data_IF_757700729979
#
_entry.id   IF_757700729979
#
_cell.length_a   1.000
_cell.length_b   1.000
_cell.length_c   1.000
_cell.angle_alpha   90.00
_cell.angle_beta   90.00
_cell.angle_gamma   90.00
#
_symmetry.space_group_name_H-M   'P 1'
#
loop_
_entity.id
_entity.type
_entity.pdbx_description
1 polymer ?
#
# COMPACT_ATOMS: atom_id res chain seq x y z
N UNK A 1 2.57 -29.02 16.38
CA UNK A 1 3.80 -27.90 15.98
C UNK A 1 3.54 -26.39 16.63
N UNK A 2 4.40 -26.24 17.41
CA UNK A 2 3.79 -25.35 18.90
C UNK A 2 4.29 -23.66 18.13
N UNK A 3 3.85 -22.68 18.44
CA UNK A 3 4.00 -21.13 17.64
C UNK A 3 5.29 -20.74 18.06
N UNK A 4 5.40 -21.42 19.06
CA UNK A 4 7.09 -20.77 19.51
C UNK A 4 8.47 -21.69 18.91
N UNK A 5 7.72 -22.59 17.58
CA UNK A 5 9.10 -23.18 16.78
C UNK A 5 9.21 -22.11 15.66
N UNK A 6 8.13 -21.40 15.15
CA UNK A 6 7.91 -20.22 14.34
C UNK A 6 9.45 -19.43 14.05
N UNK A 7 8.80 -18.93 15.87
CA UNK A 7 9.46 -17.38 16.22
C UNK A 7 10.84 -17.70 16.10
N UNK A 8 11.76 -19.28 16.62
CA UNK A 8 13.29 -19.52 17.07
C UNK A 8 13.98 -19.84 16.00
N UNK A 9 13.43 -19.60 14.03
CA UNK A 9 14.08 -19.90 12.96
C UNK A 9 15.01 -18.46 12.54
N UNK A 10 14.62 -17.32 13.16
CA UNK A 10 15.02 -16.32 12.59
C UNK A 10 15.98 -15.86 13.27
N UNK A 11 17.02 -15.17 12.63
CA UNK A 11 18.18 -15.01 12.60
C UNK A 11 18.24 -13.27 13.30
N UNK A 12 18.89 -12.76 14.14
CA UNK A 12 18.64 -11.55 14.08
C UNK A 12 18.72 -10.34 13.05
N UNK A 13 19.87 -10.84 12.32
CA UNK A 13 19.91 -10.76 10.84
C UNK A 13 19.08 -10.06 9.71
N UNK A 14 18.35 -11.13 9.76
CA UNK A 14 17.11 -10.92 8.86
C UNK A 14 16.26 -10.00 9.38
N UNK A 15 15.74 -10.11 10.32
CA UNK A 15 14.82 -8.87 11.13
C UNK A 15 15.36 -7.84 10.95
N UNK A 16 16.81 -7.13 11.19
CA UNK A 16 17.44 -6.04 11.32
C UNK A 16 17.34 -5.47 9.19
N UNK A 17 17.80 -6.60 8.69
CA UNK A 17 17.40 -6.65 6.97
C UNK A 17 16.13 -6.17 6.76
N UNK A 18 14.61 -6.53 7.13
CA UNK A 18 13.83 -6.44 7.00
C UNK A 18 13.45 -4.89 7.64
N UNK A 19 14.02 -4.16 8.88
CA UNK A 19 13.71 -3.47 9.50
C UNK A 19 14.18 -2.24 8.38
N UNK A 20 15.54 -2.29 8.02
CA UNK A 20 16.68 -1.74 7.47
C UNK A 20 15.65 -0.70 6.21
N UNK A 21 15.54 -1.71 5.58
CA UNK A 21 14.12 -1.84 3.40
C UNK A 21 12.79 -0.97 4.10
N UNK A 22 12.34 -1.56 5.05
CA UNK A 22 10.96 -0.64 5.49
C UNK A 22 11.45 0.93 5.70
N UNK A 23 12.36 1.24 6.46
CA UNK A 23 12.61 2.34 6.93
C UNK A 23 13.30 3.43 5.43
N UNK A 24 14.42 2.31 4.70
CA UNK A 24 14.57 2.94 3.76
C UNK A 24 13.34 3.32 2.72
N UNK A 25 12.69 2.83 2.57
CA UNK A 25 11.60 3.17 1.48
C UNK A 25 10.35 4.16 2.02
N UNK A 26 10.76 4.16 3.84
CA UNK A 26 10.05 5.41 4.21
C UNK A 26 10.67 6.52 4.21
N UNK A 27 11.66 6.75 2.96
CA UNK A 27 12.50 8.64 2.59
C UNK A 27 11.68 8.49 1.28
N UNK A 28 10.97 9.75 1.52
CA UNK A 28 10.41 10.51 0.57
C UNK A 28 11.80 11.05 -0.48
N UNK A 29 11.91 9.85 -1.44
CA UNK A 29 12.79 10.67 -2.62
C UNK A 29 12.07 11.06 -3.96
N UNK A 30 12.36 11.69 -4.97
CA UNK A 30 12.18 12.15 -6.43
C UNK A 30 11.42 10.77 -7.13
N UNK A 31 12.00 10.04 -6.95
CA UNK A 31 11.86 8.59 -7.75
C UNK A 31 10.79 8.22 -7.35
N UNK A 32 10.39 8.16 -5.93
CA UNK A 32 8.84 7.31 -5.34
C UNK A 32 8.03 8.34 -5.91
N UNK A 33 8.09 9.61 -6.22
CA UNK A 33 7.09 10.58 -6.36
C UNK A 33 6.71 10.41 -8.34
N UNK A 34 7.55 9.65 -8.85
CA UNK A 34 7.96 10.09 -10.18
C UNK A 34 6.67 8.54 -10.42
N UNK A 35 6.98 7.89 -9.82
CA UNK A 35 6.13 6.03 -9.67
C UNK A 35 5.11 6.54 -9.66
N UNK A 36 4.78 6.89 -8.70
CA UNK A 36 3.53 7.24 -8.32
C UNK A 36 2.65 7.99 -9.20
N UNK A 37 3.33 8.96 -9.79
CA UNK A 37 2.46 9.72 -10.70
C UNK A 37 2.62 9.06 -12.03
N UNK A 38 4.02 7.91 -13.04
CA UNK A 38 3.43 7.27 -13.67
C UNK A 38 2.56 5.57 -13.29
N UNK A 39 2.56 5.26 -12.43
CA UNK A 39 1.40 4.60 -11.76
C UNK A 39 0.02 4.97 -11.68
N UNK A 40 -0.53 6.20 -11.85
CA UNK A 40 -1.45 6.62 -11.88
C UNK A 40 -1.92 6.79 -13.57
N UNK A 41 -0.83 7.65 -14.32
CA UNK A 41 -1.34 7.61 -15.81
C UNK A 41 -1.11 6.46 -16.46
N UNK A 42 -0.99 4.92 -15.78
CA UNK A 42 -1.09 3.55 -16.24
C UNK A 42 -2.65 3.28 -15.86
N UNK A 43 -2.97 3.70 -14.62
CA UNK A 43 -3.95 3.13 -14.20
C UNK A 43 -5.00 3.89 -14.82
N UNK A 44 -5.21 5.61 -15.17
CA UNK A 44 -5.88 5.94 -16.21
C UNK A 44 -6.01 5.65 -17.57
N UNK A 45 -4.85 4.72 -18.16
CA UNK A 45 -4.71 4.22 -19.62
C UNK A 45 -5.74 3.15 -19.22
N UNK A 46 -5.72 2.03 -18.35
CA UNK A 46 -6.25 0.99 -18.05
C UNK A 46 -7.97 1.19 -17.80
N UNK A 47 -8.01 2.41 -17.25
CA UNK A 47 -9.80 2.47 -17.48
C UNK A 47 -10.20 3.20 -18.83
N UNK A 48 -9.12 4.07 -19.30
CA UNK A 48 -9.56 4.39 -20.77
C UNK A 48 -9.62 3.18 -21.63
N UNK A 49 -9.05 2.44 -21.44
CA UNK A 49 -8.55 1.40 -22.51
C UNK A 49 -9.72 -0.16 -21.69
N UNK A 50 -10.29 0.01 -20.70
CA UNK A 50 -10.98 -1.33 -20.29
C UNK A 50 -10.27 -2.52 -20.17
N UNK A 51 -8.66 -2.06 -19.39
CA UNK A 51 -7.72 -3.23 -19.60
C UNK A 51 -7.07 -3.91 -18.29
N UNK A 52 -7.35 -4.52 -18.34
CA UNK A 52 -6.91 -5.30 -16.74
C UNK A 52 -5.18 -5.56 -16.67
N UNK A 53 -5.01 -5.76 -17.74
CA UNK A 53 -3.36 -6.05 -17.90
C UNK A 53 -2.55 -4.52 -17.49
N UNK A 54 -3.03 -3.39 -18.42
CA UNK A 54 -2.59 -2.50 -17.90
C UNK A 54 -2.67 -1.68 -16.76
N UNK A 55 -3.96 -2.35 -15.59
CA UNK A 55 -4.15 -1.86 -14.72
C UNK A 55 -3.20 -2.45 -13.76
N UNK A 56 -3.07 -4.12 -13.80
CA UNK A 56 -2.29 -4.49 -13.05
C UNK A 56 -0.41 -4.04 -13.73
N UNK A 57 -0.62 -3.90 -14.60
CA UNK A 57 1.12 -3.09 -14.40
C UNK A 57 0.79 -2.01 -14.00
N UNK A 58 -0.01 -1.57 -13.82
CA UNK A 58 -0.21 0.21 -13.13
C UNK A 58 0.21 -0.51 -11.49
N UNK A 59 -0.26 -1.46 -10.90
CA UNK A 59 -0.08 -1.74 -9.52
C UNK A 59 1.34 -2.01 -9.26
N UNK A 60 2.28 -2.95 -10.19
CA UNK A 60 3.19 -3.16 -10.43
C UNK A 60 4.41 -1.85 -9.97
N UNK A 61 3.95 -0.86 -10.68
CA UNK A 61 4.76 -0.08 -10.67
C UNK A 61 4.78 1.04 -9.08
N UNK A 62 3.37 0.93 -8.31
CA UNK A 62 2.90 1.95 -7.81
C UNK A 62 3.85 1.17 -5.94
N UNK A 63 4.42 2.46 -5.82
CA UNK A 63 5.48 2.09 -4.61
C UNK A 63 4.75 2.40 -3.07
N UNK A 64 3.03 2.32 -3.18
CA UNK A 64 2.91 2.54 -2.17
C UNK A 64 2.80 1.47 -0.74
N UNK A 65 3.21 0.33 -1.37
CA UNK A 65 3.84 -0.75 0.00
C UNK A 65 4.41 -0.20 1.04
N UNK A 66 5.52 0.95 0.68
CA UNK A 66 6.82 1.35 1.58
C UNK A 66 6.51 2.10 2.73
N UNK A 67 5.79 3.49 2.22
CA UNK A 67 4.89 4.24 3.50
C UNK A 67 4.04 3.68 4.65
N UNK A 68 3.03 2.78 3.52
CA UNK A 68 2.26 1.88 4.88
C UNK A 68 3.14 1.15 5.89
N UNK A 69 3.84 0.04 5.31
CA UNK A 69 4.32 -0.80 6.12
C UNK A 69 5.53 0.33 6.99
N UNK A 70 5.98 1.17 6.94
CA UNK A 70 6.63 2.50 7.62
C UNK A 70 5.43 2.51 8.41
N UNK A 71 4.41 3.30 8.34
CA UNK A 71 3.35 3.83 9.27
C UNK A 71 2.97 2.32 10.12
N UNK A 72 3.32 1.49 9.90
CA UNK A 72 2.48 0.02 10.46
C UNK A 72 3.69 -0.50 11.27
N UNK A 73 5.29 -0.11 11.01
CA UNK A 73 6.31 -0.40 11.39
C UNK A 73 6.04 0.49 12.91
N UNK A 74 6.11 1.87 12.36
CA UNK A 74 6.43 2.78 13.63
C UNK A 74 4.97 3.00 14.61
N UNK A 75 4.19 2.75 14.23
CA UNK A 75 3.22 2.05 15.27
C UNK A 75 3.22 1.09 16.50
N UNK A 76 3.87 -0.16 15.73
CA UNK A 76 4.40 -0.92 16.52
C UNK A 76 5.43 -0.54 16.99
N UNK A 77 6.37 0.10 16.81
CA UNK A 77 7.98 0.41 17.76
C UNK A 77 7.99 1.86 18.05
N UNK A 78 7.09 2.12 18.42
CA UNK A 78 6.38 3.41 18.74
C UNK A 78 6.70 4.46 18.70
N UNK A 79 7.34 4.58 17.44
CA UNK A 79 8.76 5.74 16.45
C UNK A 79 7.55 7.04 15.88
N UNK A 80 7.39 7.72 16.73
CA UNK A 80 6.45 8.77 16.38
C UNK A 80 7.02 9.83 14.79
N UNK A 81 8.09 9.81 14.87
CA UNK A 81 9.03 10.50 13.65
C UNK A 81 8.85 9.66 12.52
N UNK A 82 8.97 8.16 12.34
CA UNK A 82 8.31 7.14 11.61
C UNK A 82 6.67 7.33 11.05
N UNK A 83 5.87 7.68 12.29
CA UNK A 83 4.73 7.54 11.88
C UNK A 83 4.31 8.94 10.80
N UNK A 84 4.84 9.61 11.28
CA UNK A 84 4.62 11.75 10.72
C UNK A 84 4.75 11.40 9.41
N UNK A 85 6.45 10.82 9.05
CA UNK A 85 6.87 11.01 7.99
C UNK A 85 5.98 10.18 7.00
N UNK A 86 5.57 8.80 7.58
CA UNK A 86 5.07 7.80 6.38
C UNK A 86 3.69 8.76 6.53
N UNK A 87 3.03 9.02 7.30
CA UNK A 87 1.59 10.10 6.96
C UNK A 87 1.32 10.97 6.17
N UNK A 88 2.70 11.41 5.83
CA UNK A 88 2.86 13.02 5.29
C UNK A 88 3.48 12.21 3.85
N UNK A 89 4.15 11.24 3.46
CA UNK A 89 3.93 10.63 2.12
C UNK A 89 3.09 9.77 1.62
N UNK A 90 2.00 9.34 2.75
CA UNK A 90 1.15 8.98 1.96
C UNK A 90 -0.29 9.52 1.18
N UNK A 91 -0.12 11.01 2.26
CA UNK A 91 -0.85 12.33 2.13
C UNK A 91 -0.35 12.76 0.94
N UNK A 92 0.81 13.27 0.60
CA UNK A 92 1.28 13.57 -0.39
C UNK A 92 0.94 12.73 -1.85
N UNK A 93 1.45 11.12 -1.62
CA UNK A 93 0.94 10.32 -2.90
C UNK A 93 -0.55 10.74 -3.36
N UNK A 94 -1.30 10.16 -2.27
CA UNK A 94 -2.81 10.24 -2.19
C UNK A 94 -3.11 11.74 -3.10
N UNK A 95 -3.10 13.08 -2.83
CA UNK A 95 -3.27 14.24 -3.12
C UNK A 95 -3.18 14.06 -4.52
N UNK A 96 -1.70 14.11 -5.08
CA UNK A 96 -0.87 13.88 -6.20
C UNK A 96 -2.10 12.90 -7.34
N UNK A 97 -1.76 11.40 -6.83
CA UNK A 97 -2.77 10.66 -6.96
C UNK A 97 -4.29 10.73 -7.22
N UNK A 98 -5.08 11.59 -7.04
CA UNK A 98 -6.29 11.97 -6.55
C UNK A 98 -6.38 13.51 -8.04
N UNK A 99 -5.48 14.18 -7.85
CA UNK A 99 -5.75 15.64 -8.44
C UNK A 99 -5.29 15.24 -9.99
N UNK A 100 -3.93 14.12 -10.36
CA UNK A 100 -3.65 13.53 -11.69
C UNK A 100 -5.16 12.78 -12.15
N UNK A 101 -5.58 11.75 -11.27
CA UNK A 101 -6.84 11.45 -11.93
C UNK A 101 -7.57 12.26 -12.70
N UNK A 102 -7.90 12.78 -11.55
CA UNK A 102 -9.26 14.29 -12.12
C UNK A 102 -8.63 15.03 -13.12
N UNK A 103 -7.38 15.14 -13.26
CA UNK A 103 -7.04 16.54 -14.27
C UNK A 103 -7.18 15.50 -15.64
N UNK A 104 -6.72 13.94 -15.55
CA UNK A 104 -6.84 13.04 -16.89
C UNK A 104 -8.02 12.84 -17.38
N UNK A 105 -8.86 12.47 -16.58
CA UNK A 105 -10.03 12.59 -16.45
C UNK A 105 -11.02 13.61 -17.31
N UNK A 106 -10.30 15.04 -17.02
CA UNK A 106 -10.95 15.99 -17.52
C UNK A 106 -10.45 16.46 -18.66
N UNK A 107 -9.46 16.01 -19.06
CA UNK A 107 -8.57 16.45 -20.25
C UNK A 107 -9.19 14.88 -20.94
N UNK A 108 -9.62 14.03 -20.57
CA UNK A 108 -10.07 12.56 -21.81
C UNK A 108 -11.65 12.39 -22.12
N UNK A 109 -11.99 12.86 -20.90
CA UNK A 109 -13.63 13.11 -20.81
C UNK A 109 -14.58 11.95 -20.27
N UNK A 110 -15.52 11.28 -20.00
CA UNK A 110 -16.15 10.88 -19.00
C UNK A 110 -15.56 9.13 -19.36
N UNK A 111 -15.65 8.66 -18.58
CA UNK A 111 -15.60 6.80 -18.48
C UNK A 111 -16.14 6.31 -17.43
N UNK A 112 -16.97 5.07 -17.98
CA UNK A 112 -17.58 4.29 -16.74
C UNK A 112 -16.28 3.92 -16.38
N UNK A 113 -16.01 3.39 -15.18
CA UNK A 113 -15.21 2.62 -14.53
C UNK A 113 -16.37 1.38 -14.44
N UNK A 114 -15.58 -0.01 -14.60
CA UNK A 114 -15.85 -1.04 -14.84
C UNK A 114 -15.97 -1.57 -12.97
N UNK A 115 -17.07 -2.02 -12.08
CA UNK A 115 -16.83 -2.41 -10.75
C UNK A 115 -15.74 -3.54 -10.13
N UNK A 116 -15.15 -3.86 -11.74
CA UNK A 116 -14.26 -5.17 -11.08
C UNK A 116 -12.75 -4.33 -11.33
N UNK A 117 -12.63 -2.92 -11.26
CA UNK A 117 -11.08 -2.38 -11.22
C UNK A 117 -11.19 -1.86 -9.64
N UNK A 118 -12.39 -2.05 -9.51
CA UNK A 118 -12.35 -1.48 -7.84
C UNK A 118 -12.14 -2.26 -6.38
N UNK A 119 -13.20 -3.14 -6.80
CA UNK A 119 -13.70 -3.84 -5.46
C UNK A 119 -13.67 -5.44 -6.42
N UNK A 120 -12.91 -6.01 -7.18
CA UNK A 120 -13.34 -7.12 -7.71
C UNK A 120 -14.67 -7.69 -8.07
N UNK A 121 -16.02 -6.74 -8.48
CA UNK A 121 -16.60 -6.61 -8.48
C UNK A 121 -18.01 -6.02 -7.44
N UNK A 122 -17.25 -4.97 -7.07
CA UNK A 122 -18.61 -4.10 -6.24
C UNK A 122 -18.58 -4.28 -4.67
N UNK A 123 -18.07 -5.58 -4.43
CA UNK A 123 -18.29 -5.66 -2.69
C UNK A 123 -17.03 -5.77 -1.90
N UNK A 124 -17.65 -4.01 -1.14
CA UNK A 124 -16.71 -3.66 0.01
C UNK A 124 -16.27 -4.67 1.19
N UNK A 125 -17.17 -5.99 1.32
CA UNK A 125 -16.14 -6.94 2.54
C UNK A 125 -15.49 -7.71 1.95
N UNK A 126 -15.70 -7.60 0.63
CA UNK A 126 -14.72 -8.99 -0.51
C UNK A 126 -12.93 -7.96 -0.23
N UNK A 127 -13.22 -6.98 -0.93
CA UNK A 127 -12.62 -5.90 -1.07
C UNK A 127 -11.16 -5.73 0.28
N UNK A 128 -12.06 -5.17 1.37
CA UNK A 128 -10.99 -5.54 2.77
C UNK A 128 -10.76 -6.75 3.23
N UNK A 129 -11.34 -7.81 2.64
CA UNK A 129 -10.62 -9.44 3.43
C UNK A 129 -9.62 -9.46 2.30
N UNK A 130 -9.45 -9.01 1.07
CA UNK A 130 -8.44 -9.23 0.28
C UNK A 130 -7.11 -8.11 0.74
N UNK A 131 -7.50 -6.98 1.13
CA UNK A 131 -6.33 -5.98 1.80
C UNK A 131 -5.75 -6.31 3.24
N UNK A 132 -6.88 -7.18 3.56
CA UNK A 132 -6.35 -7.80 5.00
C UNK A 132 -5.28 -8.72 4.54
N UNK A 133 -5.67 -9.76 4.09
CA UNK A 133 -4.79 -10.82 3.48
C UNK A 133 -3.41 -10.31 2.98
N UNK A 134 -3.32 -9.40 1.71
CA UNK A 134 -2.75 -8.35 1.59
C UNK A 134 -1.40 -8.02 1.99
N UNK A 135 -1.90 -7.25 3.42
CA UNK A 135 -1.03 -6.63 4.12
C UNK A 135 -0.59 -7.88 5.50
N UNK A 136 -1.16 -8.87 5.34
CA UNK A 136 -0.31 -10.02 6.70
C UNK A 136 0.14 -11.02 5.36
N UNK A 137 0.28 -11.47 4.01
CA UNK A 137 1.51 -11.67 3.55
C UNK A 137 2.35 -10.97 2.99
N UNK A 138 2.24 -9.07 2.91
CA UNK A 138 3.51 -8.47 3.14
C UNK A 138 4.44 -8.53 4.14
N UNK A 139 3.71 -7.98 5.45
CA UNK A 139 4.82 -8.00 6.76
C UNK A 139 5.32 -9.52 7.00
N UNK A 140 4.30 -10.66 5.82
CA UNK A 140 5.25 -11.59 6.74
C UNK A 140 5.98 -11.76 5.63
N UNK A 141 5.80 -11.49 4.18
CA UNK A 141 6.99 -11.62 2.86
C UNK A 141 8.35 -10.55 3.59
N UNK A 142 7.96 -9.31 4.24
CA UNK A 142 9.02 -8.57 4.55
C UNK A 142 10.12 -9.19 5.04
N UNK A 143 9.44 -10.12 6.26
CA UNK A 143 9.93 -10.69 7.86
C UNK A 143 10.76 -11.77 6.92
N UNK A 144 10.02 -12.20 5.96
CA UNK A 144 10.52 -13.59 4.96
C UNK A 144 11.75 -13.25 4.32
N UNK A 145 13.17 -13.14 4.35
CA UNK A 145 13.90 -12.48 3.06
C UNK A 145 14.06 -13.41 1.44
N UNK A 146 13.08 -15.29 2.03
CA UNK A 146 13.07 -15.58 0.78
C UNK A 146 11.68 -15.64 0.03
N UNK A 147 10.85 -14.91 0.67
CA UNK A 147 9.62 -14.66 -0.22
C UNK A 147 9.62 -13.27 -0.74
N UNK A 148 10.28 -12.96 -2.05
CA UNK A 148 10.90 -11.76 -2.58
C UNK A 148 9.64 -10.37 -2.35
N UNK A 149 10.42 -9.08 -1.65
CA UNK A 149 9.80 -8.30 -1.46
C UNK A 149 8.88 -7.46 -2.48
N UNK A 150 9.11 -7.49 -3.72
CA UNK A 150 8.66 -7.57 -5.04
C UNK A 150 7.26 -8.25 -5.04
N UNK A 151 6.98 -9.23 -4.46
CA UNK A 151 5.54 -10.06 -4.95
C UNK A 151 4.28 -9.29 -3.60
N UNK A 152 5.11 -8.96 -2.34
CA UNK A 152 4.56 -8.58 -1.54
C UNK A 152 4.06 -7.46 -1.54
N UNK A 153 4.84 -6.23 -2.31
CA UNK A 153 4.18 -4.93 -2.48
C UNK A 153 3.57 -5.18 -3.69
N UNK A 154 3.32 -5.73 -4.52
CA UNK A 154 2.11 -6.16 -5.72
C UNK A 154 0.77 -6.06 -4.72
N UNK A 155 1.11 -6.96 -4.07
CA UNK A 155 -0.62 -7.06 -3.53
C UNK A 155 -1.27 -6.18 -2.30
N UNK A 156 -0.02 -5.33 -2.24
CA UNK A 156 -0.50 -4.07 -1.10
C UNK A 156 -1.39 -3.00 -2.60
N UNK A 157 -0.36 -2.95 -3.56
CA UNK A 157 -0.50 -1.94 -4.55
C UNK A 157 -1.97 -2.26 -5.23
N UNK A 158 -2.34 -3.24 -5.43
CA UNK A 158 -3.27 -4.07 -5.79
C UNK A 158 -4.42 -3.26 -5.37
N UNK A 159 -4.45 -3.94 -3.91
CA UNK A 159 -5.36 -2.84 -2.96
C UNK A 159 -5.89 -1.84 -2.71
N UNK A 160 -4.83 -1.14 -3.74
CA UNK A 160 -5.07 0.44 -3.09
C UNK A 160 -5.14 1.26 -4.08
N UNK A 161 -4.09 1.44 -5.46
CA UNK A 161 -3.97 1.98 -6.72
C UNK A 161 -5.49 2.54 -7.40
N UNK A 162 -6.16 1.34 -7.31
CA UNK A 162 -8.42 1.27 -8.56
C UNK A 162 -8.73 1.97 -7.68
N UNK A 163 -9.10 2.28 -6.05
CA UNK A 163 -9.88 2.71 -5.75
C UNK A 163 -9.42 3.94 -5.34
N UNK A 164 -8.17 4.28 -5.16
CA UNK A 164 -7.67 5.78 -5.44
C UNK A 164 -7.64 6.75 -6.93
N UNK A 165 -7.57 5.83 -8.15
CA UNK A 165 -7.86 6.41 -8.79
C UNK A 165 -9.29 6.60 -9.07
N UNK A 166 -9.91 5.34 -9.17
CA UNK A 166 -11.47 5.47 -9.24
C UNK A 166 -12.49 6.79 -8.38
N UNK A 167 -11.32 7.14 -7.51
CA UNK A 167 -11.82 8.42 -6.87
C UNK A 167 -11.61 9.96 -7.63
N UNK A 168 -10.76 9.37 -7.85
CA UNK A 168 -10.02 10.71 -8.92
C UNK A 168 -11.24 10.94 -9.80
N UNK A 169 -11.03 9.42 -11.04
CA UNK A 169 -12.39 9.82 -11.60
C UNK A 169 -14.23 9.94 -11.19
N UNK A 170 -14.38 9.59 -9.91
CA UNK A 170 -15.32 10.26 -10.01
C UNK A 170 -15.52 11.59 -9.34
N UNK A 171 -14.44 11.91 -8.54
CA UNK A 171 -14.38 13.74 -8.67
C UNK A 171 -14.71 14.47 -9.83
N UNK A 172 -14.21 13.80 -11.03
CA UNK A 172 -14.16 14.72 -12.44
C UNK A 172 -15.15 14.67 -12.85
N UNK A 173 -16.06 13.52 -12.78
CA UNK A 173 -17.28 13.42 -13.04
C UNK A 173 -18.67 13.95 -12.11
N UNK A 174 -18.10 14.30 -11.41
CA UNK A 174 -19.04 15.34 -10.51
C UNK A 174 -19.90 14.05 -9.83
N UNK A 175 -19.44 12.68 -10.02
CA UNK A 175 -20.67 11.81 -8.85
C UNK A 175 -19.53 11.13 -7.83
N UNK A 176 -20.01 12.21 -6.83
CA UNK A 176 -19.52 12.43 -5.09
C UNK A 176 -19.99 11.03 -4.21
N UNK A 177 -20.94 10.05 -5.03
CA UNK A 177 -21.58 8.87 -4.15
C UNK A 177 -20.67 7.98 -4.62
N UNK A 178 -20.10 7.77 -5.82
CA UNK A 178 -18.81 7.04 -6.55
C UNK A 178 -17.56 7.62 -5.59
N UNK A 179 -17.22 8.44 -5.95
CA UNK A 179 -15.79 8.84 -5.37
C UNK A 179 -15.85 9.03 -3.72
N UNK A 180 -16.70 8.67 -3.07
CA UNK A 180 -16.86 8.47 -1.64
C UNK A 180 -17.12 7.61 -1.19
N UNK A 181 -17.43 6.23 -2.31
CA UNK A 181 -17.27 4.93 -1.63
C UNK A 181 -15.99 4.16 -2.51
N UNK A 182 -15.73 4.57 -3.44
CA UNK A 182 -14.05 4.14 -3.90
C UNK A 182 -12.95 4.96 -2.90
N UNK A 183 -13.04 5.88 -2.05
CA UNK A 183 -12.50 6.85 -1.23
C UNK A 183 -12.13 5.47 -0.19
N UNK A 184 -13.82 5.57 0.23
CA UNK A 184 -13.49 4.45 1.62
C UNK A 184 -13.38 2.92 1.60
N UNK A 185 -13.21 2.65 0.45
CA UNK A 185 -12.56 1.27 -0.24
C UNK A 185 -11.23 1.15 0.40
N UNK A 186 -10.61 2.35 -0.30
CA UNK A 186 -9.14 2.72 0.45
C UNK A 186 -8.74 2.96 1.36
N UNK A 187 -9.53 3.47 2.40
CA UNK A 187 -8.98 3.77 3.48
C UNK A 187 -9.17 2.74 4.40
N UNK A 188 -10.25 1.55 4.11
CA UNK A 188 -10.48 -0.07 4.99
C UNK A 188 -9.53 -0.19 4.14
N UNK A 189 -8.93 -0.39 3.04
CA UNK A 189 -7.61 -1.26 2.85
C UNK A 189 -6.15 -0.56 3.34
N UNK A 190 -6.19 0.55 3.19
CA UNK A 190 -4.93 0.66 4.16
C UNK A 190 -4.80 0.27 5.88
N UNK A 191 -6.25 0.79 6.39
CA UNK A 191 -6.62 0.02 7.67
C UNK A 191 -6.43 -1.69 7.60
N UNK A 192 -6.83 -1.76 6.95
CA UNK A 192 -6.39 -3.09 7.11
C UNK A 192 -4.78 -3.89 7.02
N UNK A 193 -4.94 -3.30 6.36
CA UNK A 193 -2.92 -3.59 5.68
C UNK A 193 -2.37 -3.38 6.94
N UNK A 194 -2.62 -1.80 7.64
CA UNK A 194 -1.76 -1.78 8.69
C UNK A 194 -2.19 -2.65 10.17
N UNK A 195 -3.35 -2.82 10.61
CA UNK A 195 -3.71 -3.91 11.27
C UNK A 195 -3.02 -5.21 11.37
N UNK A 196 -2.80 -5.51 9.81
CA UNK A 196 -2.14 -6.94 9.63
C UNK A 196 -0.74 -7.04 9.96
N UNK A 197 -0.40 -5.78 8.79
CA UNK A 197 1.35 -5.66 9.51
C UNK A 197 1.23 -5.63 10.75
N UNK A 198 0.71 -4.79 11.59
CA UNK A 198 1.30 -4.50 13.21
C UNK A 198 1.13 -5.70 13.84
N UNK A 199 0.38 -6.72 13.02
CA UNK A 199 -0.15 -8.37 14.05
C UNK A 199 0.84 -9.32 14.13
N UNK A 200 1.71 -8.71 12.59
CA UNK A 200 2.48 -9.68 11.73
C UNK A 200 4.28 -9.29 12.68
N UNK A 201 4.22 -7.84 12.65
CA UNK A 201 5.77 -7.16 13.38
C UNK A 201 5.58 -7.76 14.68
N UNK A 202 4.54 -7.65 15.20
CA UNK A 202 4.36 -7.96 17.11
C UNK A 202 4.73 -9.14 16.69
N UNK A 203 4.25 -10.51 16.10
CA UNK A 203 4.10 -11.82 16.52
C UNK A 203 5.82 -12.11 16.16
N UNK A 204 6.50 -11.51 15.33
CA UNK A 204 8.11 -11.86 14.84
C UNK A 204 9.00 -10.96 15.56
N UNK A 205 7.98 -10.11 16.78
CA UNK A 205 9.03 -9.63 17.39
C UNK A 205 10.28 -8.39 17.45
N UNK A 206 9.66 -7.62 16.05
CA UNK A 206 9.95 -6.72 15.12
C UNK A 206 10.86 -5.72 16.26
N UNK A 207 9.70 -5.59 16.98
CA UNK A 207 9.90 -4.54 18.06
C UNK A 207 11.18 -4.55 19.10
N UNK A 208 11.81 -5.59 19.74
CA UNK A 208 13.00 -6.00 20.26
C UNK A 208 13.74 -5.78 19.35
N UNK A 209 13.86 -6.69 18.64
CA UNK A 209 15.30 -6.01 17.48
C UNK A 209 15.63 -4.41 17.06
N UNK A 210 14.31 -3.64 16.80
CA UNK A 210 14.23 -2.36 16.57
C UNK A 210 14.94 -1.57 17.43
N UNK A 211 14.54 -1.55 18.59
CA UNK A 211 15.07 -1.35 20.11
C UNK A 211 17.08 -1.41 20.27
N UNK A 212 17.31 -2.71 19.97
CA UNK A 212 18.55 -2.95 19.69
C UNK A 212 19.27 -2.58 18.56
N UNK A 213 19.27 -2.46 17.73
CA UNK A 213 19.35 -1.30 16.51
C UNK A 213 19.66 -0.02 16.58
N UNK A 214 18.59 0.64 17.52
CA UNK A 214 18.24 2.20 17.47
C UNK A 214 19.30 2.52 18.88
N UNK A 215 19.89 1.59 19.45
CA UNK A 215 20.82 2.04 21.06
C UNK A 215 21.95 1.81 19.79
N UNK A 216 22.49 1.73 19.28
CA UNK A 216 24.06 1.33 18.44
C UNK A 216 23.93 2.39 17.56
N UNK A 217 22.99 3.22 16.90
CA UNK A 217 23.46 4.34 16.37
C UNK A 217 22.95 5.41 16.96
#
# INVERSE_FOLDING_TARGET
MSLLYMTRQFSGESKRAAITEILDGAIPDRDFYLLVIGAVAFALCAIFTDSIAVLIASMIVAPLASPILALGLGLVVLDMRLVIRSIGMLAVSLIAAISLAWLGTLLFGYVRVDPIFISFGGNLYVATIIALIAGAIAAYGFVRVKVGNAMTGIGIAVSLMPPLVATGVGIADADWAFAGQTFTIFILNVIGILVASAIVFTLFGIQKEYRVMRRHN
#
